data_IF_129555187493
#
_entry.id   IF_129555187493
#
_cell.length_a   1.000
_cell.length_b   1.000
_cell.length_c   1.000
_cell.angle_alpha   90.00
_cell.angle_beta   90.00
_cell.angle_gamma   90.00
#
_symmetry.space_group_name_H-M   'P 1'
#
loop_
_entity.id
_entity.type
_entity.pdbx_description
1 polymer ?
#
# COMPACT_ATOMS: atom_id res chain seq x y z
N UNK A 1 -23.51 -15.76 7.19
CA UNK A 1 -22.16 -14.82 7.08
C UNK A 1 -20.89 -15.37 8.09
N UNK A 2 -20.05 -16.05 7.33
CA UNK A 2 -18.89 -16.51 7.73
C UNK A 2 -18.26 -15.44 8.88
N UNK A 3 -18.02 -14.42 8.69
CA UNK A 3 -17.54 -13.81 9.08
C UNK A 3 -18.12 -12.67 10.90
N UNK A 4 -19.26 -13.33 11.21
CA UNK A 4 -19.84 -12.75 12.87
C UNK A 4 -20.13 -13.67 13.36
N UNK A 5 -20.10 -13.53 14.92
CA UNK A 5 -20.63 -14.24 15.49
C UNK A 5 -21.70 -13.19 16.13
N UNK A 6 -23.17 -14.09 16.48
CA UNK A 6 -24.41 -13.68 17.81
C UNK A 6 -24.16 -13.84 19.15
N UNK A 7 -24.18 -12.18 19.14
CA UNK A 7 -23.84 -12.91 21.02
C UNK A 7 -25.69 -12.26 21.19
N UNK A 8 -26.22 -12.60 22.86
CA UNK A 8 -27.07 -11.94 23.64
C UNK A 8 -26.69 -11.60 24.99
N UNK A 9 -28.20 -11.30 25.99
CA UNK A 9 -27.52 -11.25 26.92
C UNK A 9 -26.35 -10.05 27.84
N UNK A 10 -26.73 -9.08 27.23
CA UNK A 10 -25.59 -7.66 27.15
C UNK A 10 -24.05 -8.20 26.78
N UNK A 11 -24.14 -8.91 25.32
CA UNK A 11 -22.95 -9.35 24.89
C UNK A 11 -22.10 -10.64 25.35
N UNK A 12 -22.37 -11.17 26.59
CA UNK A 12 -21.66 -12.14 27.32
C UNK A 12 -22.05 -13.10 26.96
N UNK A 13 -23.12 -13.56 25.95
CA UNK A 13 -23.45 -15.51 25.90
C UNK A 13 -23.49 -15.21 24.41
N UNK A 14 -22.98 -16.02 24.23
CA UNK A 14 -22.80 -16.43 22.57
C UNK A 14 -23.98 -17.29 21.80
N UNK A 15 -24.24 -16.79 20.89
CA UNK A 15 -25.55 -17.72 20.19
C UNK A 15 -25.11 -19.10 19.83
N UNK A 16 -25.70 -20.30 19.74
CA UNK A 16 -25.84 -21.14 19.34
C UNK A 16 -25.37 -21.16 17.77
N UNK A 17 -24.54 -21.52 17.19
CA UNK A 17 -24.50 -21.86 15.49
C UNK A 17 -24.87 -22.87 14.67
N UNK A 18 -26.07 -22.98 14.20
CA UNK A 18 -26.43 -24.30 13.69
C UNK A 18 -26.00 -25.03 12.70
N UNK A 19 -24.83 -23.92 11.86
CA UNK A 19 -24.34 -23.77 10.39
C UNK A 19 -25.33 -23.29 9.49
N UNK A 20 -24.71 -23.08 8.33
CA UNK A 20 -25.40 -22.52 7.11
C UNK A 20 -25.00 -20.86 7.70
N UNK A 21 -24.18 -20.15 8.48
CA UNK A 21 -24.17 -19.21 8.68
C UNK A 21 -25.86 -18.78 9.55
N UNK A 22 -26.51 -19.87 10.27
CA UNK A 22 -27.50 -19.13 11.36
C UNK A 22 -27.34 -19.57 12.68
N UNK A 23 -27.67 -18.73 13.55
CA UNK A 23 -27.88 -19.00 14.89
C UNK A 23 -28.78 -18.74 15.54
N UNK A 24 -28.78 -19.67 16.56
CA UNK A 24 -30.02 -19.81 17.31
C UNK A 24 -30.40 -18.68 18.98
N UNK A 25 -30.68 -18.28 18.79
CA UNK A 25 -31.37 -17.34 20.02
C UNK A 25 -32.10 -17.46 20.92
N UNK A 26 -31.74 -18.14 22.55
CA UNK A 26 -32.62 -17.86 23.19
C UNK A 26 -33.56 -16.66 23.89
N UNK A 27 -35.23 -16.96 24.12
CA UNK A 27 -35.45 -16.14 24.17
C UNK A 27 -35.58 -16.38 25.84
N UNK A 28 -36.03 -15.11 26.61
CA UNK A 28 -36.06 -14.90 28.42
C UNK A 28 -36.92 -15.95 28.75
N UNK A 29 -36.48 -16.11 30.18
CA UNK A 29 -37.07 -17.52 30.73
C UNK A 29 -38.56 -17.13 30.69
N UNK A 30 -39.74 -15.56 30.31
CA UNK A 30 -40.78 -15.30 30.51
C UNK A 30 -41.26 -15.86 29.46
N UNK A 31 -40.46 -15.88 28.15
CA UNK A 31 -41.37 -16.66 27.24
C UNK A 31 -41.91 -15.40 25.66
N UNK A 32 -41.85 -14.00 26.62
CA UNK A 32 -42.22 -13.38 26.00
C UNK A 32 -41.48 -12.07 25.08
N UNK A 33 -39.95 -12.09 25.62
CA UNK A 33 -38.78 -10.98 25.53
C UNK A 33 -38.18 -11.57 24.80
N UNK A 34 -37.87 -11.23 23.59
CA UNK A 34 -36.53 -10.96 22.54
C UNK A 34 -35.36 -10.45 23.38
N UNK A 35 -34.58 -11.14 23.50
CA UNK A 35 -33.22 -10.52 24.08
C UNK A 35 -32.79 -9.77 22.90
N UNK A 36 -32.22 -9.00 23.68
CA UNK A 36 -31.30 -7.80 22.86
C UNK A 36 -30.21 -8.83 21.92
N UNK A 37 -29.87 -8.61 20.66
CA UNK A 37 -28.55 -9.29 19.75
C UNK A 37 -27.61 -8.58 19.92
N UNK A 38 -26.76 -8.99 19.42
CA UNK A 38 -25.22 -8.13 19.28
C UNK A 38 -24.43 -8.94 18.32
N UNK A 39 -23.91 -8.16 17.32
CA UNK A 39 -23.14 -8.70 16.17
C UNK A 39 -21.70 -8.26 16.37
N UNK A 40 -20.74 -9.53 16.52
CA UNK A 40 -19.67 -9.10 17.04
C UNK A 40 -18.41 -9.73 15.34
N UNK A 41 -17.89 -8.95 14.90
CA UNK A 41 -16.87 -9.57 13.49
C UNK A 41 -16.34 -10.38 14.59
N UNK A 42 -15.53 -11.19 13.58
CA UNK A 42 -14.52 -12.02 14.13
C UNK A 42 -13.11 -11.40 13.84
N UNK A 43 -11.97 -11.97 13.80
CA UNK A 43 -11.36 -11.01 13.53
C UNK A 43 -10.63 -10.69 12.11
N UNK A 44 -10.20 -9.79 11.86
CA UNK A 44 -9.94 -9.01 10.29
C UNK A 44 -11.38 -8.87 10.04
N UNK A 45 -11.73 -8.94 9.68
CA UNK A 45 -13.47 -8.82 9.39
C UNK A 45 -14.07 -7.26 10.13
N UNK A 46 -15.03 -6.74 8.78
CA UNK A 46 -15.22 -5.34 8.53
C UNK A 46 -16.53 -5.65 7.60
N UNK A 47 -16.94 -4.56 7.65
CA UNK A 47 -17.72 -4.29 6.54
C UNK A 47 -19.82 -4.49 6.95
N UNK A 48 -20.65 -4.53 5.87
CA UNK A 48 -21.65 -4.87 5.86
C UNK A 48 -22.52 -6.33 6.54
N UNK A 49 -23.18 -6.21 7.32
CA UNK A 49 -23.99 -7.51 7.10
C UNK A 49 -25.14 -7.50 7.56
N UNK A 50 -25.73 -7.71 6.27
CA UNK A 50 -27.57 -8.24 6.38
C UNK A 50 -28.12 -9.34 7.14
N UNK A 51 -28.85 -9.68 7.35
CA UNK A 51 -29.56 -10.48 8.26
C UNK A 51 -30.76 -10.83 8.18
N UNK A 52 -31.18 -11.73 8.47
CA UNK A 52 -33.00 -12.70 8.70
C UNK A 52 -33.13 -12.72 9.93
N UNK A 53 -33.89 -12.63 10.60
CA UNK A 53 -34.70 -13.05 12.12
C UNK A 53 -35.82 -13.45 12.29
N UNK A 54 -35.86 -15.21 12.41
CA UNK A 54 -37.25 -15.98 12.57
C UNK A 54 -37.13 -15.86 13.55
N UNK A 55 -38.93 -15.55 13.96
CA UNK A 55 -39.36 -15.84 15.47
C UNK A 55 -40.47 -16.62 14.93
N UNK A 56 -40.53 -17.23 16.14
CA UNK A 56 -41.45 -18.51 15.92
C UNK A 56 -42.07 -18.74 17.13
N UNK A 57 -43.07 -18.65 17.74
CA UNK A 57 -44.39 -18.71 18.58
C UNK A 57 -44.89 -19.58 18.63
N UNK A 58 -45.52 -20.51 19.49
CA UNK A 58 -46.35 -21.34 19.93
C UNK A 58 -47.21 -21.13 21.27
N UNK A 59 -48.14 -21.52 20.60
CA UNK A 59 -49.52 -20.88 22.06
C UNK A 59 -50.32 -22.68 21.62
N UNK A 60 -50.22 -23.46 22.75
CA UNK A 60 -50.85 -24.87 22.22
C UNK A 60 -50.53 -25.15 21.00
N UNK A 61 -51.45 -25.83 19.91
CA UNK A 61 -51.19 -25.71 18.68
C UNK A 61 -51.01 -24.97 17.68
N UNK A 62 -51.18 -23.70 17.91
CA UNK A 62 -51.30 -22.84 16.97
C UNK A 62 -49.88 -21.99 16.99
N UNK A 63 -49.23 -21.54 16.03
CA UNK A 63 -47.75 -21.22 15.56
C UNK A 63 -47.86 -20.33 14.83
N UNK A 64 -47.24 -19.34 15.21
CA UNK A 64 -46.99 -18.07 14.15
C UNK A 64 -45.27 -18.00 13.94
N UNK A 65 -45.02 -17.80 12.73
CA UNK A 65 -43.58 -17.41 12.49
C UNK A 65 -43.99 -15.61 11.72
N UNK A 66 -42.89 -15.14 12.11
CA UNK A 66 -42.34 -13.63 11.71
C UNK A 66 -41.28 -13.66 11.60
N UNK A 67 -40.74 -13.02 10.29
CA UNK A 67 -39.70 -12.80 10.03
C UNK A 67 -39.09 -11.03 10.11
N UNK A 68 -37.60 -10.75 10.16
CA UNK A 68 -37.64 -9.60 9.94
C UNK A 68 -36.17 -9.57 9.62
N UNK A 69 -35.94 -8.48 8.64
CA UNK A 69 -34.54 -8.51 7.92
C UNK A 69 -34.05 -6.60 8.84
N UNK A 70 -32.74 -6.99 8.73
CA UNK A 70 -31.84 -6.15 8.78
C UNK A 70 -30.70 -5.81 8.66
N UNK A 71 -29.82 -4.71 8.90
CA UNK A 71 -28.41 -5.04 8.32
C UNK A 71 -27.79 -4.23 9.36
N UNK A 72 -26.32 -4.54 9.84
CA UNK A 72 -25.43 -4.25 11.12
C UNK A 72 -24.25 -3.87 10.27
N UNK A 73 -23.32 -2.89 10.00
CA UNK A 73 -22.29 -2.46 9.88
C UNK A 73 -21.23 -3.04 10.98
N UNK A 74 -20.08 -3.61 10.65
CA UNK A 74 -19.02 -3.76 11.39
C UNK A 74 -18.12 -3.14 11.06
N UNK A 75 -17.27 -2.10 12.17
CA UNK A 75 -16.53 -0.96 11.65
C UNK A 75 -14.74 -1.92 11.41
N UNK A 76 -14.39 -1.97 10.18
CA UNK A 76 -13.01 -2.16 9.73
C UNK A 76 -11.76 -1.37 10.59
N UNK A 77 -10.84 -2.02 10.72
CA UNK A 77 -9.75 -1.55 11.63
C UNK A 77 -8.41 -2.05 10.98
N UNK A 78 -7.62 -1.20 11.05
CA UNK A 78 -6.06 -1.72 10.12
C UNK A 78 -5.27 -2.20 11.26
N UNK A 79 -5.04 -3.68 10.83
CA UNK A 79 -4.10 -4.10 12.52
C UNK A 79 -2.51 -3.81 12.25
N UNK A 80 -2.05 -3.14 10.91
CA UNK A 80 -0.65 -2.30 11.34
C UNK A 80 0.07 -2.91 10.32
N UNK A 81 1.52 -2.50 9.83
CA UNK A 81 2.65 -3.39 9.45
C UNK A 81 3.58 -3.05 10.39
N UNK A 82 4.85 -3.97 10.63
CA UNK A 82 6.43 -3.61 11.21
C UNK A 82 7.10 -3.37 9.72
N UNK A 83 8.14 -2.44 10.11
CA UNK A 83 9.47 -2.55 8.91
C UNK A 83 10.87 -2.56 9.95
N UNK A 84 11.65 -3.16 9.28
CA UNK A 84 13.41 -3.28 9.38
C UNK A 84 13.96 -2.91 8.08
N UNK A 85 14.11 -1.21 7.82
CA UNK A 85 14.81 -0.99 6.39
C UNK A 85 16.28 -1.39 6.79
N UNK A 86 16.79 -1.71 5.72
CA UNK A 86 17.93 -2.08 5.74
C UNK A 86 18.39 -1.28 4.66
N UNK A 87 19.94 -1.68 4.38
CA UNK A 87 20.81 -0.86 2.93
C UNK A 87 20.06 -1.40 1.71
N UNK A 88 19.71 -0.81 0.70
CA UNK A 88 19.76 -0.78 -1.12
C UNK A 88 20.46 -0.68 -1.59
N UNK A 89 20.60 -1.40 -2.95
CA UNK A 89 21.33 -0.85 -4.31
C UNK A 89 22.90 -1.11 -3.98
N UNK A 90 23.35 -1.88 -2.89
CA UNK A 90 24.92 -2.36 -2.78
C UNK A 90 25.55 -2.58 -3.77
N UNK A 91 25.02 -3.33 -5.40
CA UNK A 91 26.05 -4.06 -5.82
C UNK A 91 24.99 -3.45 -6.84
N UNK A 92 24.49 -2.28 -7.11
CA UNK A 92 24.29 -1.70 -8.06
C UNK A 92 24.28 -0.43 -8.89
N UNK A 93 24.41 -0.34 -10.12
CA UNK A 93 24.33 1.24 -9.99
C UNK A 93 23.12 1.96 -10.17
N UNK A 94 23.43 3.03 -10.28
CA UNK A 94 22.06 3.84 -10.23
C UNK A 94 21.79 3.82 -11.41
N UNK A 95 20.06 4.04 -11.57
CA UNK A 95 19.40 3.91 -12.15
C UNK A 95 19.50 2.25 -13.12
N UNK A 96 19.90 1.20 -12.18
CA UNK A 96 19.45 0.31 -12.07
C UNK A 96 18.58 -0.26 -10.89
N UNK A 97 17.53 -0.97 -11.47
CA UNK A 97 16.34 -1.18 -10.39
C UNK A 97 16.64 -2.40 -9.49
N UNK A 98 16.58 -2.12 -8.11
CA UNK A 98 17.10 -2.97 -6.73
C UNK A 98 16.13 -3.02 -6.05
N UNK A 99 15.63 -3.65 -5.65
CA UNK A 99 14.97 -4.71 -4.24
C UNK A 99 14.88 -2.68 -3.02
N UNK A 100 13.83 -2.46 -2.91
CA UNK A 100 13.49 -1.46 -1.99
C UNK A 100 13.05 -2.14 -0.58
N UNK A 101 14.26 -3.01 0.15
CA UNK A 101 14.39 -3.50 1.38
C UNK A 101 14.31 -2.78 2.82
N UNK A 102 12.76 -2.78 2.86
CA UNK A 102 12.15 -2.52 3.74
C UNK A 102 11.70 -3.51 4.96
N UNK A 103 11.78 -4.80 4.80
CA UNK A 103 11.67 -6.10 5.30
C UNK A 103 10.03 -5.76 6.07
N UNK A 104 9.26 -5.42 5.26
CA UNK A 104 8.10 -5.17 5.43
C UNK A 104 6.87 -6.42 6.16
N UNK A 105 6.38 -6.66 7.30
CA UNK A 105 5.10 -7.41 7.36
C UNK A 105 3.84 -7.17 7.76
N UNK A 106 3.21 -7.79 7.04
CA UNK A 106 1.46 -6.54 7.88
C UNK A 106 1.20 -7.66 8.35
N UNK A 107 0.28 -7.34 9.52
CA UNK A 107 -0.18 -8.21 10.41
C UNK A 107 -1.63 -9.29 10.44
N UNK A 108 -2.18 -8.38 9.15
CA UNK A 108 -3.53 -8.68 7.92
C UNK A 108 -3.14 -9.57 6.68
N UNK A 109 -3.51 -10.47 6.29
CA UNK A 109 -3.10 -11.29 5.02
C UNK A 109 -4.26 -11.67 4.39
N UNK A 110 -5.28 -11.15 4.48
CA UNK A 110 -6.83 -11.51 4.39
C UNK A 110 -6.93 -10.65 2.92
N UNK A 111 -6.33 -9.46 2.59
CA UNK A 111 -6.30 -8.82 1.73
C UNK A 111 -6.79 -7.55 1.27
N UNK A 112 -8.00 -7.24 2.55
CA UNK A 112 -8.46 -6.10 2.65
C UNK A 112 -7.62 -5.34 2.66
N UNK A 113 -6.60 -5.47 4.16
CA UNK A 113 -5.77 -4.13 3.80
C UNK A 113 -5.18 -3.77 3.23
N UNK A 114 -4.67 -2.33 2.64
CA UNK A 114 -3.30 -2.06 1.86
C UNK A 114 -1.78 -1.46 2.86
N UNK A 115 -0.91 -1.57 2.32
CA UNK A 115 -0.14 -0.75 2.96
C UNK A 115 0.27 0.26 2.84
N UNK A 116 0.65 1.06 2.78
CA UNK A 116 1.20 3.06 2.64
C UNK A 116 2.14 3.25 2.76
N UNK A 117 2.95 3.77 2.54
CA UNK A 117 4.02 4.18 3.20
C UNK A 117 5.11 5.64 2.21
N UNK A 118 5.65 6.31 3.15
CA UNK A 118 6.02 7.52 2.58
C UNK A 118 7.81 7.91 2.97
N UNK A 119 8.30 8.17 1.79
CA UNK A 119 10.10 8.04 2.08
C UNK A 119 10.15 9.77 1.40
N UNK A 120 11.17 10.12 2.67
CA UNK A 120 12.02 11.39 2.58
C UNK A 120 13.37 11.62 2.68
N UNK A 121 13.72 12.22 1.51
CA UNK A 121 15.23 12.52 1.17
C UNK A 121 14.83 11.98 -0.53
N UNK A 122 14.37 11.74 -1.12
CA UNK A 122 14.73 11.30 -2.36
C UNK A 122 14.47 12.84 -3.24
N UNK A 123 15.12 12.70 -4.39
CA UNK A 123 14.55 13.87 -5.25
C UNK A 123 13.44 13.09 -6.52
N UNK A 124 13.35 14.49 -7.61
CA UNK A 124 12.29 13.43 -8.63
C UNK A 124 12.76 12.57 -9.53
N UNK A 125 14.00 12.23 -9.57
CA UNK A 125 14.67 11.10 -10.40
C UNK A 125 13.95 9.64 -9.74
N UNK A 126 13.56 9.52 -8.44
CA UNK A 126 13.05 7.99 -7.66
C UNK A 126 11.93 7.34 -8.79
N UNK A 127 11.83 6.40 -8.90
CA UNK A 127 11.07 5.36 -9.63
C UNK A 127 10.86 4.59 -9.26
N UNK A 128 9.44 3.70 -8.94
CA UNK A 128 8.99 2.57 -8.07
C UNK A 128 7.95 1.72 -8.95
N UNK A 129 8.49 0.23 -8.99
CA UNK A 129 7.80 -0.65 -9.45
C UNK A 129 7.83 -2.02 -8.58
N UNK A 130 6.57 -2.98 -8.84
CA UNK A 130 6.94 -4.26 -8.60
C UNK A 130 7.12 -5.65 -9.14
N UNK A 131 8.34 -6.01 -8.88
CA UNK A 131 8.46 -7.62 -9.09
C UNK A 131 7.96 -8.46 -8.73
N UNK A 132 6.80 -9.07 -10.16
CA UNK A 132 6.22 -9.95 -10.28
C UNK A 132 6.66 -11.27 -10.02
N UNK A 133 7.81 -11.43 -10.19
CA UNK A 133 8.68 -12.78 -9.63
C UNK A 133 8.09 -14.11 -11.23
N UNK A 134 7.29 -13.26 -12.39
CA UNK A 134 7.44 -14.35 -13.33
C UNK A 134 8.40 -13.47 -14.60
N UNK A 135 9.41 -12.82 -14.45
CA UNK A 135 9.90 -12.00 -15.41
C UNK A 135 9.17 -10.32 -16.02
N UNK A 136 8.09 -10.21 -15.08
CA UNK A 136 7.14 -8.90 -15.44
C UNK A 136 6.97 -8.47 -14.14
N UNK A 137 6.96 -7.02 -14.80
CA UNK A 137 6.63 -5.48 -13.16
C UNK A 137 5.32 -4.61 -13.41
N UNK A 138 5.05 -4.49 -12.22
CA UNK A 138 3.91 -3.24 -12.59
C UNK A 138 4.32 -2.13 -12.03
N UNK A 139 4.35 -1.02 -13.04
CA UNK A 139 4.65 0.01 -12.79
C UNK A 139 3.47 1.15 -11.72
N UNK A 140 4.52 1.97 -10.42
CA UNK A 140 4.08 2.22 -9.40
C UNK A 140 3.62 3.49 -9.55
N UNK A 141 3.55 4.24 -10.70
CA UNK A 141 3.71 5.65 -10.80
C UNK A 141 2.46 6.22 -10.86
N UNK A 142 1.41 5.66 -10.92
CA UNK A 142 -0.25 6.07 -10.64
C UNK A 142 -0.60 5.75 -8.85
N UNK A 143 0.77 5.01 -8.45
CA UNK A 143 0.59 5.10 -6.91
C UNK A 143 1.32 5.92 -6.19
N UNK A 144 2.96 6.45 -6.63
CA UNK A 144 3.38 6.99 -6.52
C UNK A 144 3.30 8.65 -6.51
N UNK A 145 3.05 9.19 -5.85
CA UNK A 145 3.07 10.85 -6.11
C UNK A 145 5.09 11.54 -4.89
N UNK A 146 5.09 12.56 -5.27
CA UNK A 146 5.89 13.54 -5.08
C UNK A 146 5.01 14.49 -4.02
N UNK A 147 5.15 15.44 -3.45
CA UNK A 147 4.61 16.48 -2.72
C UNK A 147 5.83 17.50 -2.93
N UNK A 148 4.95 18.96 -2.56
CA UNK A 148 6.17 19.71 -2.97
C UNK A 148 7.43 20.27 -2.16
N UNK A 149 7.03 19.19 -1.09
CA UNK A 149 8.54 19.15 -0.41
C UNK A 149 9.16 18.03 -0.56
N UNK A 150 8.92 17.34 -1.53
CA UNK A 150 10.01 16.37 -2.16
C UNK A 150 9.70 14.77 -1.52
N UNK A 151 8.73 15.16 -0.04
CA UNK A 151 8.43 13.63 0.36
C UNK A 151 7.43 12.77 -0.85
N UNK A 152 7.77 11.52 -1.02
CA UNK A 152 7.59 10.91 -2.02
C UNK A 152 6.32 9.99 -1.10
N UNK A 153 4.95 9.83 -1.54
CA UNK A 153 4.08 8.57 -1.03
C UNK A 153 3.71 7.49 -2.14
N UNK A 154 3.38 6.56 -1.50
CA UNK A 154 3.59 5.26 -2.30
C UNK A 154 1.97 4.68 -1.38
N UNK A 155 0.83 4.55 -2.37
CA UNK A 155 -0.50 4.20 -1.51
C UNK A 155 -0.47 2.97 -2.21
N UNK A 156 -1.60 2.07 -1.69
CA UNK A 156 -2.22 0.89 -1.81
C UNK A 156 -1.59 -0.74 -2.52
N UNK A 157 -0.16 -0.94 -1.43
CA UNK A 157 0.04 -2.56 -1.76
C UNK A 157 -0.19 -3.30 -1.51
N UNK A 158 -0.50 -4.31 -1.99
CA UNK A 158 -0.95 -5.36 -1.72
C UNK A 158 -0.07 -6.48 -0.65
N UNK A 159 0.13 -6.87 0.63
CA UNK A 159 0.60 -7.88 1.03
C UNK A 159 1.71 -8.82 0.64
N UNK A 160 1.91 -9.30 -1.07
CA UNK A 160 1.70 -9.84 -1.52
C UNK A 160 3.45 -9.63 -2.37
N UNK A 161 3.10 -7.98 -2.27
CA UNK A 161 4.11 -7.31 -3.08
C UNK A 161 4.84 -6.27 -2.49
N UNK A 162 4.77 -6.39 -1.10
CA UNK A 162 5.15 -5.38 -0.01
C UNK A 162 7.25 -5.66 0.08
N UNK A 163 7.14 -6.65 -0.06
CA UNK A 163 8.88 -6.78 -0.44
C UNK A 163 9.51 -7.32 -1.67
N UNK A 164 8.48 -7.09 -2.67
CA UNK A 164 8.56 -6.95 -4.00
C UNK A 164 8.91 -5.69 -4.76
N UNK A 165 8.71 -4.47 -3.96
CA UNK A 165 8.69 -3.29 -4.57
C UNK A 165 10.44 -2.85 -4.92
N UNK A 166 10.55 -2.54 -5.92
CA UNK A 166 11.75 -1.84 -6.61
C UNK A 166 11.89 -0.63 -6.70
N UNK A 167 12.87 -0.07 -6.41
CA UNK A 167 13.09 1.74 -6.76
C UNK A 167 14.12 1.56 -7.56
N UNK A 168 14.36 2.57 -8.61
CA UNK A 168 16.02 3.78 -8.59
C UNK A 168 16.18 4.38 -8.86
N UNK A 169 17.02 5.11 -8.83
CA UNK A 169 17.41 6.50 -8.64
C UNK A 169 18.68 6.84 -9.39
N UNK A 170 19.09 7.88 -9.79
CA UNK A 170 19.78 8.95 -10.57
C UNK A 170 21.40 8.85 -9.12
N UNK A 171 21.37 8.66 -8.06
CA UNK A 171 22.53 8.58 -7.10
C UNK A 171 22.41 8.02 -6.12
N UNK A 172 22.96 7.73 -5.05
CA UNK A 172 23.35 6.90 -3.76
C UNK A 172 22.37 8.41 -3.04
N UNK A 173 21.66 7.94 -1.64
CA UNK A 173 21.33 8.58 -0.79
C UNK A 173 21.04 8.16 0.20
N UNK A 174 21.62 8.78 1.36
CA UNK A 174 21.79 8.90 2.79
C UNK A 174 20.44 9.07 3.91
N UNK A 175 20.03 8.36 4.91
CA UNK A 175 19.14 8.97 6.12
C UNK A 175 17.69 8.35 5.03
N UNK A 176 17.53 7.86 3.98
CA UNK A 176 16.18 7.86 3.45
C UNK A 176 15.31 7.33 5.08
N UNK A 177 14.38 8.62 4.97
CA UNK A 177 13.37 8.29 6.09
C UNK A 177 11.91 7.40 5.53
N UNK A 178 11.84 6.80 6.06
CA UNK A 178 10.32 5.33 5.81
C UNK A 178 9.77 5.86 7.22
N UNK A 179 7.69 6.16 6.65
CA UNK A 179 7.02 5.93 8.07
C UNK A 179 5.94 5.24 6.70
N UNK A 180 5.51 4.22 7.77
CA UNK A 180 4.64 3.08 6.71
C UNK A 180 3.35 2.79 8.17
N UNK A 181 2.03 2.76 7.28
CA UNK A 181 0.81 2.49 7.64
C UNK A 181 -0.10 1.09 6.89
N UNK A 182 -1.06 0.67 7.56
CA UNK A 182 -2.11 -0.17 6.82
C UNK A 182 -3.32 0.75 6.92
N UNK A 183 -4.29 0.30 5.93
CA UNK A 183 -5.08 0.91 5.61
C UNK A 183 -6.31 -0.21 5.39
N UNK A 184 -7.38 -0.32 5.88
CA UNK A 184 -8.47 -1.63 5.81
C UNK A 184 -9.85 -0.95 4.98
N UNK A 185 -10.16 -0.55 4.02
CA UNK A 185 -10.94 -0.36 3.00
C UNK A 185 -10.30 1.16 2.77
N UNK A 186 -11.55 1.65 2.47
CA UNK A 186 -11.54 3.22 1.40
C UNK A 186 -11.76 4.12 2.69
N UNK A 187 -12.34 3.82 3.40
CA UNK A 187 -13.15 4.96 4.54
C UNK A 187 -12.42 4.62 6.02
N UNK A 188 -11.70 3.74 6.11
CA UNK A 188 -11.42 2.82 7.32
C UNK A 188 -10.17 3.70 7.83
N UNK A 189 -10.19 3.71 9.24
CA UNK A 189 -9.21 4.30 9.99
C UNK A 189 -7.90 3.31 9.49
N UNK A 190 -6.55 4.58 9.56
CA UNK A 190 -5.70 3.58 9.26
C UNK A 190 -4.67 3.34 10.47
N UNK A 191 -3.92 2.27 10.75
CA UNK A 191 -2.77 1.94 11.71
C UNK A 191 -1.96 3.25 12.24
N UNK A 192 -1.48 2.66 13.08
CA UNK A 192 -0.49 3.50 13.83
C UNK A 192 0.56 3.18 12.94
N UNK A 193 1.29 4.22 12.63
CA UNK A 193 2.13 4.51 12.17
C UNK A 193 3.88 4.19 12.44
N UNK A 194 4.58 3.38 11.42
CA UNK A 194 5.96 2.89 11.77
C UNK A 194 6.54 3.46 11.21
N UNK A 195 8.23 3.81 11.71
CA UNK A 195 8.99 4.86 11.27
C UNK A 195 10.45 3.75 11.37
N UNK A 196 11.13 3.89 10.58
CA UNK A 196 12.42 3.77 9.87
C UNK A 196 13.44 4.40 8.69
N UNK A 197 14.58 4.20 8.63
CA UNK A 197 16.15 4.65 7.83
C UNK A 197 16.47 3.46 7.12
N UNK A 198 16.56 4.00 6.21
CA UNK A 198 18.16 3.71 5.18
C UNK A 198 18.64 4.19 4.54
N UNK A 199 19.92 3.66 4.15
CA UNK A 199 20.43 4.15 2.80
C UNK A 199 20.24 3.46 1.60
N UNK A 200 20.25 4.11 0.51
CA UNK A 200 20.45 4.11 -0.81
C UNK A 200 22.05 4.29 -1.45
N UNK A 201 22.62 2.95 -1.65
CA UNK A 201 23.87 2.96 -2.07
C UNK A 201 24.15 2.38 -3.45
N UNK A 202 24.39 3.20 -4.46
CA UNK A 202 24.75 2.77 -5.46
C UNK A 202 26.21 2.68 -5.40
N UNK A 203 26.71 1.89 -6.34
CA UNK A 203 28.63 1.18 -6.81
C UNK A 203 28.97 2.82 -6.98
N UNK A 204 28.06 2.97 -8.40
CA UNK A 204 28.43 4.18 -9.29
C UNK A 204 27.27 5.30 -9.46
N UNK A 205 27.21 6.38 -9.29
CA UNK A 205 26.26 7.28 -9.72
C UNK A 205 25.69 7.49 -11.55
N UNK A 206 24.62 7.72 -11.36
CA UNK A 206 23.91 7.79 -12.98
C UNK A 206 24.83 8.71 -13.80
N UNK A 207 25.11 10.17 -13.18
CA UNK A 207 25.97 10.97 -14.24
C UNK A 207 27.57 10.87 -13.73
N UNK A 208 28.01 10.66 -14.37
CA UNK A 208 29.70 10.61 -14.49
C UNK A 208 30.45 11.05 -15.64
N UNK A 209 31.17 12.30 -15.70
CA UNK A 209 32.07 12.83 -16.42
C UNK A 209 30.77 13.47 -17.57
N UNK A 210 29.81 13.82 -17.21
CA UNK A 210 28.57 14.63 -18.05
C UNK A 210 28.35 13.75 -18.66
N UNK A 211 28.09 12.03 -18.53
CA UNK A 211 27.09 11.35 -18.98
C UNK A 211 26.33 10.78 -18.31
N UNK A 212 25.04 10.75 -18.31
CA UNK A 212 23.97 10.39 -17.88
C UNK A 212 23.42 9.04 -18.57
N UNK A 213 23.89 7.90 -17.68
CA UNK A 213 23.94 6.66 -17.77
C UNK A 213 22.60 5.81 -17.86
N UNK A 214 21.56 5.29 -18.24
CA UNK A 214 20.22 4.91 -17.72
C UNK A 214 20.62 3.04 -17.95
N UNK A 215 19.93 2.24 -16.81
CA UNK A 215 20.39 0.77 -16.43
C UNK A 215 18.68 0.41 -17.38
N UNK A 216 18.85 -1.22 -17.14
CA UNK A 216 17.95 -1.86 -18.09
C UNK A 216 16.61 -1.26 -17.70
N UNK A 217 15.50 -1.02 -18.64
CA UNK A 217 14.30 -0.56 -18.50
C UNK A 217 13.71 0.29 -17.60
N UNK A 218 14.78 1.44 -17.57
CA UNK A 218 14.51 2.85 -17.12
C UNK A 218 13.91 3.69 -17.74
N UNK A 219 12.79 4.28 -18.00
CA UNK A 219 12.32 5.34 -18.84
C UNK A 219 12.39 6.75 -17.86
N UNK A 220 12.61 7.94 -18.42
CA UNK A 220 13.14 9.43 -17.56
C UNK A 220 11.60 10.11 -18.78
N UNK A 221 10.61 10.69 -17.39
CA UNK A 221 9.38 11.31 -17.81
C UNK A 221 10.42 13.11 -17.20
N UNK A 222 10.77 13.70 -18.20
CA UNK A 222 11.20 14.92 -17.61
C UNK A 222 9.80 15.75 -17.76
N UNK A 223 8.77 15.65 -17.71
CA UNK A 223 7.37 16.44 -17.07
C UNK A 223 7.33 16.17 -15.56
N UNK A 224 8.16 14.98 -15.14
CA UNK A 224 8.13 14.59 -13.82
C UNK A 224 9.55 14.99 -13.13
N UNK A 225 10.14 15.20 -13.79
CA UNK A 225 11.68 15.81 -13.13
C UNK A 225 11.63 16.92 -12.18
N UNK A 226 12.11 17.50 -11.41
CA UNK A 226 12.36 18.77 -11.07
C UNK A 226 13.47 19.46 -11.76
N UNK A 227 13.29 20.65 -11.82
CA UNK A 227 14.59 21.41 -12.41
C UNK A 227 15.43 21.38 -11.73
N UNK A 228 16.63 21.19 -11.67
CA UNK A 228 17.79 21.28 -10.74
C UNK A 228 18.32 19.87 -10.49
N UNK A 229 17.38 19.04 -10.24
CA UNK A 229 17.70 17.60 -9.59
C UNK A 229 18.57 16.59 -10.36
N UNK A 230 18.42 16.76 -11.53
CA UNK A 230 19.55 15.99 -12.73
C UNK A 230 19.99 17.52 -13.12
N UNK A 231 21.33 17.57 -12.90
CA UNK A 231 22.60 18.14 -13.88
C UNK A 231 23.18 18.11 -14.39
N UNK A 232 24.02 19.32 -15.23
CA UNK A 232 25.39 18.65 -15.89
C UNK A 232 25.40 17.68 -16.90
N UNK A 233 24.21 17.19 -17.89
CA UNK A 233 24.54 16.38 -18.67
C UNK A 233 25.12 16.72 -20.20
N UNK A 234 25.99 16.55 -20.61
CA UNK A 234 26.31 16.51 -21.95
C UNK A 234 25.78 15.48 -22.81
N UNK A 235 25.63 14.28 -22.64
CA UNK A 235 25.56 13.13 -23.31
C UNK A 235 24.89 12.01 -22.16
N UNK A 236 23.30 11.84 -23.13
CA UNK A 236 22.68 10.63 -22.23
C UNK A 236 22.72 9.16 -23.16
N UNK A 237 23.33 8.05 -22.18
CA UNK A 237 23.51 6.89 -22.52
C UNK A 237 22.58 5.85 -22.66
N UNK A 238 22.00 5.36 -23.48
CA UNK A 238 20.56 4.60 -23.62
C UNK A 238 20.51 2.83 -23.89
N UNK A 239 22.05 2.98 -24.21
CA UNK A 239 22.85 1.46 -24.43
C UNK A 239 22.50 0.18 -23.52
N UNK A 240 21.85 0.24 -22.28
CA UNK A 240 21.37 -0.85 -21.94
C UNK A 240 20.47 -1.75 -22.63
N UNK A 241 21.00 -2.71 -22.14
CA UNK A 241 19.80 -4.21 -22.72
C UNK A 241 18.26 -3.56 -22.42
N UNK A 242 17.06 -3.79 -23.05
CA UNK A 242 16.09 -3.09 -23.24
C UNK A 242 15.29 -1.85 -23.44
N UNK A 243 14.41 -1.75 -23.55
CA UNK A 243 13.31 -0.68 -23.62
C UNK A 243 13.82 0.87 -22.87
N UNK A 244 14.85 1.79 -23.33
CA UNK A 244 15.05 2.73 -22.29
C UNK A 244 13.97 4.21 -23.38
N UNK A 245 13.53 5.17 -22.67
CA UNK A 245 12.96 5.94 -23.28
C UNK A 245 13.04 7.41 -22.74
N UNK A 246 13.41 8.49 -23.26
CA UNK A 246 13.51 9.60 -22.77
C UNK A 246 11.61 10.17 -23.43
N UNK A 247 10.74 10.54 -21.98
CA UNK A 247 9.58 10.61 -22.45
C UNK A 247 9.29 12.43 -21.92
N UNK A 248 8.69 12.98 -22.87
CA UNK A 248 8.78 14.63 -22.89
C UNK A 248 9.86 15.47 -22.75
N UNK A 249 10.67 15.41 -23.23
CA UNK A 249 11.72 16.28 -23.59
C UNK A 249 11.27 17.13 -23.88
N UNK A 250 11.42 18.30 -23.02
CA UNK A 250 11.79 20.01 -23.99
C UNK A 250 13.02 20.43 -24.51
N UNK A 251 12.90 21.41 -24.80
CA UNK A 251 14.25 22.42 -25.35
C UNK A 251 14.42 22.85 -23.76
N UNK A 252 13.39 23.53 -23.12
CA UNK A 252 13.46 23.81 -21.16
C UNK A 252 14.43 22.78 -20.19
N UNK A 253 13.63 21.42 -20.74
CA UNK A 253 14.67 20.65 -19.88
C UNK A 253 16.16 20.10 -20.15
N UNK A 254 15.93 20.48 -21.57
CA UNK A 254 17.68 19.87 -22.21
C UNK A 254 18.37 21.29 -21.75
N UNK A 255 18.31 22.59 -21.70
CA UNK A 255 18.32 23.60 -21.15
C UNK A 255 18.79 23.70 -19.66
N UNK A 256 18.08 23.38 -18.80
CA UNK A 256 18.12 22.65 -17.23
C UNK A 256 18.70 21.85 -17.41
N UNK A 257 18.90 21.07 -17.68
CA UNK A 257 19.94 19.60 -17.44
C UNK A 257 21.31 19.52 -17.82
N UNK A 258 21.29 20.47 -18.67
CA UNK A 258 22.74 20.75 -19.61
C UNK A 258 24.05 21.19 -18.99
N UNK A 259 24.95 20.72 -19.42
CA UNK A 259 26.26 21.04 -18.25
C UNK A 259 26.54 22.21 -19.17
N UNK A 260 26.22 23.48 -18.26
CA UNK A 260 27.22 25.29 -18.70
C UNK A 260 28.47 25.48 -18.96
N UNK A 261 29.17 26.01 -19.51
CA UNK A 261 30.23 26.13 -19.82
C UNK A 261 30.42 28.20 -18.88
N UNK A 262 31.40 28.47 -18.62
CA UNK A 262 32.19 29.50 -17.81
C UNK A 262 31.41 30.83 -17.76
N UNK A 263 30.62 30.74 -18.70
CA UNK A 263 29.63 31.86 -19.25
C UNK A 263 28.14 31.86 -18.91
N UNK A 264 27.99 30.23 -18.72
CA UNK A 264 26.69 30.24 -18.20
C UNK A 264 25.48 29.47 -19.56
N UNK A 265 26.46 29.49 -20.79
CA UNK A 265 26.07 28.86 -22.03
C UNK A 265 26.01 27.37 -21.82
N UNK A 266 25.00 26.36 -22.67
CA UNK A 266 24.80 24.70 -22.84
C UNK A 266 25.51 24.74 -23.98
#
# INVERSE_FOLDING_TARGET
ASGVAVYYNGGNSLAMNVGDGSWLVPVSGDGKTLPQIFFKGKEHFGGKVDFTATINAKDGEAKVTKELTGSVTITEVADGVTIDPTKTGIDKNAFEWTTLNLNANMKDLDGSEKMHFTLEGLDSSAQFRVNNGDGTYTDLSSKASQDATGKWTINGIEAKDINNIQITHDKSVKDIKVEAWTQDGQDADISDKVEGKFDLNFTQDALKDGTLTLGKEVNIDFSKIVNGDIQGVNKIDLSAEGENKLLNLTLDDVLSIGKKDGNGNI
#
